data_IF_432202317769
#
_entry.id   IF_432202317769
#
_cell.length_a   1.000
_cell.length_b   1.000
_cell.length_c   1.000
_cell.angle_alpha   90.00
_cell.angle_beta   90.00
_cell.angle_gamma   90.00
#
_symmetry.space_group_name_H-M   'P 1'
#
loop_
_entity.id
_entity.type
_entity.pdbx_description
1 polymer ?
#
# COMPACT_ATOMS: atom_id res chain seq x y z
N UNK A 1 -15.86 20.95 2.93
CA UNK A 1 -16.10 19.37 2.44
C UNK A 1 -14.84 18.77 1.40
N UNK A 2 -13.90 18.14 2.10
CA UNK A 2 -12.92 17.34 0.90
C UNK A 2 -13.48 16.51 -0.22
N UNK A 3 -13.28 16.76 -1.23
CA UNK A 3 -13.73 16.05 -2.79
C UNK A 3 -12.86 15.17 -2.59
N UNK A 4 -13.10 13.84 -2.60
CA UNK A 4 -12.25 12.43 -3.01
C UNK A 4 -12.40 12.58 -4.67
N UNK A 5 -11.23 12.24 -4.67
CA UNK A 5 -10.80 12.03 -6.10
C UNK A 5 -11.50 11.01 -6.51
N UNK A 6 -11.87 10.64 -7.82
CA UNK A 6 -12.74 9.68 -8.21
C UNK A 6 -11.82 8.32 -8.54
N UNK A 7 -10.86 8.12 -8.30
CA UNK A 7 -9.66 6.49 -7.99
C UNK A 7 -9.37 6.61 -6.83
N UNK A 8 -9.90 7.32 -5.31
CA UNK A 8 -9.32 7.28 -4.33
C UNK A 8 -10.64 6.55 -3.89
N UNK A 9 -10.19 5.47 -2.45
CA UNK A 9 -11.15 4.91 -1.80
C UNK A 9 -10.62 5.24 -0.40
N UNK A 10 -11.81 5.83 0.55
CA UNK A 10 -12.07 6.03 1.71
C UNK A 10 -12.53 4.96 2.52
N UNK A 11 -11.89 4.32 3.89
CA UNK A 11 -12.67 3.34 4.46
C UNK A 11 -11.53 2.94 5.64
N UNK A 12 -12.27 2.18 6.93
CA UNK A 12 -11.91 1.75 7.87
C UNK A 12 -10.61 0.93 7.59
N UNK A 13 -9.36 0.65 7.73
CA UNK A 13 -8.32 -0.23 7.11
C UNK A 13 -8.62 -1.82 8.56
N UNK A 14 -9.33 -2.87 7.95
CA UNK A 14 -9.32 -3.75 8.54
C UNK A 14 -8.61 -4.81 8.42
N UNK A 15 -8.35 -5.98 8.78
CA UNK A 15 -7.42 -6.75 8.15
C UNK A 15 -8.06 -7.43 7.08
N UNK A 16 -9.52 -7.24 7.04
CA UNK A 16 -10.05 -8.12 5.39
C UNK A 16 -9.90 -7.07 4.33
N UNK A 17 -9.40 -5.94 4.88
CA UNK A 17 -9.71 -4.42 3.70
C UNK A 17 -8.16 -4.17 3.58
N UNK A 18 -7.15 -4.72 4.22
CA UNK A 18 -5.91 -4.59 4.51
C UNK A 18 -5.18 -4.33 2.74
N UNK A 19 -5.45 -6.15 2.67
CA UNK A 19 -4.72 -6.40 1.36
C UNK A 19 -5.97 -7.22 0.55
N UNK A 20 -5.46 -7.71 -0.62
CA UNK A 20 -6.52 -8.67 -1.16
C UNK A 20 -5.52 -9.93 -2.01
N UNK A 21 -5.88 -10.93 -1.74
CA UNK A 21 -5.42 -12.08 -2.88
C UNK A 21 -5.75 -12.76 -3.95
N UNK A 22 -5.74 -12.42 -4.94
CA UNK A 22 -6.21 -13.07 -6.24
C UNK A 22 -5.52 -14.47 -6.47
N UNK A 23 -6.11 -15.70 -6.18
CA UNK A 23 -5.31 -16.80 -6.82
C UNK A 23 -5.71 -17.25 -7.69
N UNK A 24 -4.70 -18.20 -8.58
CA UNK A 24 -5.09 -18.55 -9.96
C UNK A 24 -6.17 -19.97 -9.59
N UNK A 25 -6.51 -20.12 -10.63
CA UNK A 25 -7.24 -21.79 -10.51
C UNK A 25 -6.64 -22.74 -10.84
N UNK A 26 -5.17 -22.85 -10.99
CA UNK A 26 -4.46 -24.10 -10.55
C UNK A 26 -2.81 -23.06 -10.48
N UNK A 27 -2.31 -23.15 -9.35
CA UNK A 27 -1.17 -22.41 -9.28
C UNK A 27 0.14 -23.88 -10.06
N UNK A 28 0.62 -23.05 -11.14
CA UNK A 28 1.58 -23.87 -12.43
C UNK A 28 3.15 -23.10 -12.17
N UNK A 29 3.21 -22.56 -11.22
CA UNK A 29 4.59 -21.95 -11.06
C UNK A 29 4.79 -21.58 -9.35
N UNK A 30 6.20 -21.60 -8.81
CA UNK A 30 6.53 -21.90 -7.52
C UNK A 30 6.96 -20.27 -7.04
N UNK A 31 5.74 -19.52 -7.89
CA UNK A 31 6.15 -18.07 -7.55
C UNK A 31 4.92 -17.66 -7.35
N UNK A 32 4.61 -16.26 -5.97
CA UNK A 32 4.13 -15.43 -5.81
C UNK A 32 4.77 -13.61 -5.63
N UNK A 33 3.72 -13.17 -6.81
CA UNK A 33 3.75 -11.63 -7.06
C UNK A 33 2.95 -10.82 -5.84
N UNK A 34 3.65 -9.65 -5.98
CA UNK A 34 2.88 -8.71 -4.94
C UNK A 34 3.07 -7.43 -5.15
N UNK A 35 1.99 -6.44 -4.95
CA UNK A 35 2.38 -5.39 -5.38
C UNK A 35 1.52 -4.59 -3.77
N UNK A 36 2.95 -4.28 -3.63
CA UNK A 36 2.87 -3.81 -2.01
C UNK A 36 2.09 -1.92 -2.05
N UNK A 37 2.39 -1.51 -2.87
CA UNK A 37 2.36 0.28 -3.20
C UNK A 37 1.22 0.81 -4.26
N UNK A 38 0.29 -0.24 -4.53
CA UNK A 38 -0.99 0.34 -5.65
C UNK A 38 -2.21 0.57 -4.59
N UNK A 39 -1.87 0.63 -3.78
CA UNK A 39 -2.92 0.66 -2.56
C UNK A 39 -3.85 1.84 -2.70
N UNK A 40 -5.27 2.12 -2.70
CA UNK A 40 -5.94 3.46 -2.71
C UNK A 40 -6.98 3.31 -1.92
N UNK A 41 -7.19 2.37 -0.63
CA UNK A 41 -8.04 2.78 0.48
C UNK A 41 -7.10 3.90 1.68
N UNK A 42 -7.66 5.38 1.43
CA UNK A 42 -7.16 6.26 2.52
C UNK A 42 -7.75 5.83 3.87
N UNK A 43 -7.20 5.83 5.14
CA UNK A 43 -7.89 5.55 5.76
C UNK A 43 -7.96 7.30 6.59
N UNK A 44 -9.50 7.55 7.27
CA UNK A 44 -10.20 8.80 7.49
C UNK A 44 -8.64 9.24 8.97
N UNK A 45 -8.05 8.69 9.30
CA UNK A 45 -6.87 8.87 10.66
C UNK A 45 -5.85 9.47 9.74
N UNK A 46 -5.48 9.21 8.23
CA UNK A 46 -4.36 9.13 7.62
C UNK A 46 -4.66 10.52 7.02
N UNK A 47 -5.82 10.61 6.39
CA UNK A 47 -7.03 12.09 5.43
C UNK A 47 -6.96 13.57 6.81
N UNK A 48 -6.87 12.84 8.00
CA UNK A 48 -7.05 13.74 9.00
C UNK A 48 -5.84 14.12 9.25
N UNK A 49 -4.97 13.71 9.40
CA UNK A 49 -3.28 14.15 9.94
C UNK A 49 -2.59 14.78 8.78
N UNK A 50 -2.75 14.62 7.61
CA UNK A 50 -2.00 14.85 6.71
C UNK A 50 -2.03 16.28 6.32
N UNK A 51 -1.32 17.04 6.03
CA UNK A 51 -0.87 18.40 5.33
C UNK A 51 -1.01 18.61 4.34
N UNK A 52 -0.88 17.37 3.86
CA UNK A 52 -1.06 17.18 2.22
C UNK A 52 -2.81 17.05 1.13
N UNK A 53 -2.56 17.93 -0.12
CA UNK A 53 -3.60 17.75 -0.43
C UNK A 53 -3.72 16.08 -1.10
N UNK A 54 -5.17 15.71 -1.68
CA UNK A 54 -5.41 14.40 -2.29
C UNK A 54 -4.51 14.00 -3.41
N UNK A 55 -4.06 15.02 -4.33
CA UNK A 55 -3.01 14.73 -5.24
C UNK A 55 -1.75 14.50 -4.81
N UNK A 56 -1.25 15.39 -4.15
CA UNK A 56 0.37 15.00 -3.19
C UNK A 56 0.36 13.86 -2.71
N UNK A 57 -0.80 13.81 -1.78
CA UNK A 57 -0.14 12.71 -1.19
C UNK A 57 -0.27 11.45 -1.77
N UNK A 58 -1.16 11.23 -3.49
CA UNK A 58 -1.26 10.25 -3.92
C UNK A 58 0.52 9.69 -4.52
N UNK A 59 0.73 10.52 -5.15
CA UNK A 59 2.37 10.59 -5.78
C UNK A 59 3.32 9.75 -5.27
N UNK A 60 2.97 9.07 -3.87
CA UNK A 60 3.82 7.96 -3.51
C UNK A 60 3.51 6.55 -4.12
N UNK A 61 2.12 6.39 -4.57
CA UNK A 61 1.53 5.61 -4.87
C UNK A 61 2.22 4.92 -6.10
N UNK A 62 2.66 3.31 -6.37
CA UNK A 62 2.48 2.74 -7.81
C UNK A 62 1.41 2.94 -8.31
N UNK A 63 0.65 3.62 -8.71
CA UNK A 63 -0.64 4.05 -9.30
C UNK A 63 -1.01 2.74 -10.45
N UNK A 64 -1.96 1.86 -10.25
CA UNK A 64 -2.74 0.62 -10.90
C UNK A 64 -1.52 -0.48 -10.80
N UNK A 65 -0.90 -0.28 -10.40
CA UNK A 65 0.65 -1.79 -11.05
C UNK A 65 -0.25 -2.83 -10.27
N UNK A 66 -1.45 -3.23 -9.97
CA UNK A 66 -2.21 -4.31 -9.41
C UNK A 66 -3.02 -4.20 -10.73
N UNK A 67 -3.66 -3.75 -11.31
CA UNK A 67 -4.37 -3.57 -12.60
C UNK A 67 -3.63 -4.23 -13.57
N UNK A 68 -2.06 -4.13 -14.07
CA UNK A 68 -1.03 -4.08 -14.28
C UNK A 68 -1.15 -5.85 -14.35
N UNK A 69 -0.59 -6.04 -13.26
CA UNK A 69 -0.66 -7.37 -12.63
C UNK A 69 -1.48 -8.13 -12.77
N UNK A 70 -3.00 -7.74 -12.89
CA UNK A 70 -3.95 -8.43 -13.14
C UNK A 70 -4.11 -9.66 -13.46
N UNK A 71 -3.34 -9.71 -14.75
CA UNK A 71 -3.64 -11.18 -15.49
C UNK A 71 -2.85 -12.39 -14.97
N UNK A 72 -1.99 -12.07 -14.15
CA UNK A 72 -0.65 -13.01 -13.13
C UNK A 72 -1.67 -14.33 -12.86
N UNK A 73 -2.67 -14.44 -12.12
CA UNK A 73 -3.74 -15.27 -12.06
C UNK A 73 -3.60 -16.17 -12.75
N UNK A 74 -4.08 -15.64 -14.09
CA UNK A 74 -4.36 -16.85 -15.26
C UNK A 74 -3.02 -17.05 -15.67
N UNK A 75 -1.72 -16.89 -15.26
CA UNK A 75 -0.51 -17.61 -15.64
C UNK A 75 -0.20 -18.56 -14.53
N UNK A 76 -0.74 -19.09 -13.94
CA UNK A 76 -0.73 -19.65 -12.80
C UNK A 76 0.28 -19.28 -11.25
N UNK A 77 -0.29 -18.06 -11.06
CA UNK A 77 1.14 -17.61 -10.19
C UNK A 77 -0.02 -16.84 -9.07
N UNK A 78 -0.67 -17.15 -7.48
CA UNK A 78 -0.75 -15.32 -6.77
C UNK A 78 -0.93 -14.21 -7.13
N UNK A 79 -1.37 -13.36 -6.82
CA UNK A 79 -0.95 -12.11 -6.68
C UNK A 79 -1.92 -11.35 -5.39
N UNK A 80 -0.43 -11.14 -4.45
CA UNK A 80 -1.10 -10.30 -3.18
C UNK A 80 -0.59 -8.73 -3.17
N UNK A 81 -1.93 -8.04 -3.04
CA UNK A 81 -2.24 -6.39 -3.27
C UNK A 81 -2.66 -6.12 -1.86
N UNK A 82 -1.85 -4.91 -1.65
CA UNK A 82 -2.15 -3.80 -0.26
C UNK A 82 -3.31 -3.07 -0.48
N UNK A 83 -3.85 -3.43 0.01
CA UNK A 83 -5.50 -1.78 -0.49
C UNK A 83 -5.13 -0.45 0.52
N UNK A 84 -4.04 -0.77 1.67
CA UNK A 84 -3.89 0.82 1.89
C UNK A 84 -2.65 1.26 1.32
N UNK A 85 -2.73 2.76 0.99
CA UNK A 85 -1.50 3.28 0.54
C UNK A 85 -0.08 2.91 1.41
N UNK A 86 1.15 2.90 0.62
CA UNK A 86 2.65 3.25 1.35
C UNK A 86 3.11 4.87 1.88
N UNK A 87 1.79 5.84 1.93
CA UNK A 87 1.91 6.64 2.87
C UNK A 87 1.51 6.63 4.27
N UNK A 88 0.61 5.77 4.18
CA UNK A 88 -0.04 5.33 5.47
C UNK A 88 0.96 4.16 6.24
N UNK A 89 1.57 3.02 5.52
CA UNK A 89 2.53 2.20 6.19
C UNK A 89 3.22 1.42 4.70
N UNK A 90 4.38 1.51 4.87
CA UNK A 90 5.76 1.19 4.13
C UNK A 90 5.16 -0.48 4.02
N UNK A 91 4.30 -1.48 3.36
CA UNK A 91 4.90 -2.77 3.65
C UNK A 91 6.18 -3.60 2.70
N UNK A 92 6.82 -2.42 2.27
CA UNK A 92 8.14 -3.05 1.62
C UNK A 92 9.73 -2.23 2.44
N UNK A 93 9.36 -2.18 3.98
CA UNK A 93 10.47 -1.54 5.13
C UNK A 93 10.27 -2.29 5.96
N UNK A 94 11.25 -2.75 6.66
CA UNK A 94 11.74 -3.56 8.08
C UNK A 94 10.70 -2.80 8.94
N UNK A 95 10.56 -3.03 10.09
CA UNK A 95 9.48 -2.84 11.61
C UNK A 95 10.22 -1.71 11.73
N UNK A 96 11.34 -1.66 11.86
CA UNK A 96 12.83 -0.57 12.68
C UNK A 96 12.86 0.01 11.36
N UNK A 97 13.11 0.62 10.43
CA UNK A 97 13.57 0.97 9.66
C UNK A 97 13.13 2.67 9.42
N UNK A 98 13.92 3.75 9.66
CA UNK A 98 13.22 4.73 10.00
C UNK A 98 14.23 5.67 9.67
N UNK A 99 13.86 6.70 8.79
CA UNK A 99 14.78 7.59 8.51
C UNK A 99 14.90 8.81 9.22
N UNK A 100 16.22 8.81 9.52
CA UNK A 100 17.21 9.74 10.71
C UNK A 100 16.89 11.12 10.37
N UNK A 101 16.52 11.93 9.25
CA UNK A 101 16.31 13.23 8.71
C UNK A 101 14.93 13.28 9.45
N UNK A 102 13.60 12.77 9.73
CA UNK A 102 12.34 12.52 10.25
C UNK A 102 12.79 13.04 11.82
N UNK A 103 14.06 12.90 12.32
CA UNK A 103 13.71 13.37 14.30
C UNK A 103 14.31 14.08 14.18
N UNK A 104 14.10 14.83 15.39
CA UNK A 104 15.00 15.94 16.49
C UNK A 104 16.11 15.25 17.14
N UNK A 105 16.13 14.06 17.31
CA UNK A 105 16.89 13.34 18.18
C UNK A 105 17.69 12.07 17.22
N UNK A 106 19.06 11.77 17.65
CA UNK A 106 19.61 10.12 17.43
C UNK A 106 18.52 9.29 17.45
N UNK A 107 18.50 8.68 16.87
CA UNK A 107 17.42 7.22 16.68
C UNK A 107 18.30 6.67 17.94
N UNK A 108 17.25 5.59 18.50
CA UNK A 108 17.80 4.65 19.26
C UNK A 108 18.64 3.64 18.71
N UNK A 109 19.72 2.70 19.36
CA UNK A 109 20.10 1.87 18.81
C UNK A 109 19.41 0.41 18.66
N UNK A 110 19.75 -0.08 17.03
CA UNK A 110 18.70 -0.75 16.49
C UNK A 110 17.84 -0.26 15.85
N UNK A 111 17.34 0.60 15.45
CA UNK A 111 16.88 1.59 14.72
C UNK A 111 17.29 1.58 13.28
N UNK A 112 16.92 1.09 12.08
CA UNK A 112 17.46 0.88 10.99
C UNK A 112 17.19 2.05 9.57
#
# INVERSE_FOLDING_TARGET
MKTTPDNMTTGLLTAETAFRVALPTVQSVPVVFASPHSGRNYPPDLLNLTRLDSHTLRRSEDAFVDELFAGVPDLGAPLISAQFPRAYVDANREALELDPDMYHAALPHGAN
#
